data_IF_833251032626
#
_entry.id   IF_833251032626
#
_cell.length_a   1.000
_cell.length_b   1.000
_cell.length_c   1.000
_cell.angle_alpha   90.00
_cell.angle_beta   90.00
_cell.angle_gamma   90.00
#
_symmetry.space_group_name_H-M   'P 1'
#
loop_
_entity.id
_entity.type
_entity.pdbx_description
1 polymer ?
#
# COMPACT_ATOMS: atom_id res chain seq x y z
N UNK A 1 -28.00 17.69 -3.93
CA UNK A 1 -27.81 16.46 -4.80
C UNK A 1 -26.85 15.76 -3.57
N UNK A 2 -26.94 14.92 -2.49
CA UNK A 2 -26.46 13.85 -1.78
C UNK A 2 -25.44 13.00 -2.87
N UNK A 3 -24.10 13.28 -2.73
CA UNK A 3 -23.07 12.09 -3.47
C UNK A 3 -22.94 11.28 -2.80
N UNK A 4 -23.50 10.35 -2.67
CA UNK A 4 -22.98 8.83 -2.59
C UNK A 4 -21.52 8.25 -2.81
N UNK A 5 -20.37 8.87 -1.76
CA UNK A 5 -18.94 8.29 -2.27
C UNK A 5 -19.17 7.00 -1.52
N UNK A 6 -19.45 6.03 -2.81
CA UNK A 6 -19.00 4.70 -2.37
C UNK A 6 -17.57 4.31 -2.17
N UNK A 7 -16.78 4.35 -0.87
CA UNK A 7 -15.40 4.38 -1.43
C UNK A 7 -14.92 2.98 -2.01
N UNK A 8 -14.26 2.99 -3.07
CA UNK A 8 -13.57 1.97 -3.80
C UNK A 8 -12.29 2.55 -3.44
N UNK A 9 -11.47 1.12 -2.61
CA UNK A 9 -10.27 1.05 -1.96
C UNK A 9 -9.67 -0.13 -3.01
N UNK A 10 -9.10 0.37 -4.05
CA UNK A 10 -7.63 -0.46 -4.98
C UNK A 10 -6.66 -0.56 -3.14
N UNK A 11 -6.87 -1.22 -2.08
CA UNK A 11 -5.78 -1.65 -1.27
C UNK A 11 -5.49 -3.23 -1.25
N UNK A 12 -3.93 -2.90 -2.08
CA UNK A 12 -3.00 -4.36 -1.55
C UNK A 12 -2.25 -3.92 -0.90
N UNK A 13 -2.17 -4.17 0.35
CA UNK A 13 -1.22 -4.06 1.47
C UNK A 13 -0.98 -5.14 2.47
N UNK A 14 -0.05 -4.96 2.82
CA UNK A 14 1.14 -6.26 3.20
C UNK A 14 0.58 -7.61 3.77
N UNK A 15 1.31 -7.95 3.31
CA UNK A 15 1.22 -9.92 3.75
C UNK A 15 2.32 -10.64 3.12
N UNK A 16 3.26 -10.99 3.57
CA UNK A 16 4.52 -11.73 3.39
C UNK A 16 3.83 -13.08 3.31
N UNK A 17 3.42 -14.00 2.40
CA UNK A 17 4.03 -15.17 2.17
C UNK A 17 3.08 -16.21 1.98
N UNK A 18 3.08 -16.93 0.45
CA UNK A 18 2.30 -18.36 0.26
C UNK A 18 3.11 -18.97 -0.81
N UNK A 19 3.96 -19.96 -0.23
CA UNK A 19 4.30 -20.91 -0.87
C UNK A 19 3.46 -22.04 -0.86
N UNK A 20 1.74 -22.29 -1.95
CA UNK A 20 1.23 -23.50 -1.87
C UNK A 20 2.18 -24.42 -2.39
N UNK A 21 2.67 -25.48 -2.24
CA UNK A 21 3.18 -26.65 -2.60
C UNK A 21 2.63 -28.08 -2.21
N UNK A 22 1.13 -28.32 -2.88
CA UNK A 22 0.98 -29.62 -2.95
C UNK A 22 -0.14 -29.39 -4.17
N UNK A 23 -0.15 -30.00 -4.90
CA UNK A 23 -1.51 -30.50 -5.78
C UNK A 23 -2.25 -29.41 -6.88
N UNK A 24 -1.58 -29.39 -8.15
CA UNK A 24 -1.84 -29.11 -9.11
C UNK A 24 -1.01 -29.63 -10.43
N UNK A 25 -1.82 -30.34 -11.30
CA UNK A 25 -1.03 -31.02 -12.77
C UNK A 25 -0.79 -29.53 -13.03
N UNK A 26 0.78 -30.16 -13.72
CA UNK A 26 1.55 -29.35 -14.92
C UNK A 26 1.08 -28.38 -15.83
N UNK A 27 1.00 -27.41 -16.10
CA UNK A 27 0.97 -26.66 -17.53
C UNK A 27 2.75 -26.20 -17.13
N UNK A 28 3.32 -25.98 -17.69
CA UNK A 28 4.70 -25.46 -18.12
C UNK A 28 4.17 -24.33 -18.84
N UNK A 29 3.81 -23.11 -18.26
CA UNK A 29 3.73 -21.79 -19.40
C UNK A 29 4.66 -20.64 -18.82
N UNK A 30 6.25 -20.73 -19.27
CA UNK A 30 6.82 -19.39 -18.96
C UNK A 30 5.83 -18.38 -20.17
N UNK A 31 4.92 -17.45 -19.16
CA UNK A 31 4.14 -16.23 -19.79
C UNK A 31 5.39 -15.12 -18.94
N UNK A 32 6.10 -14.36 -19.30
CA UNK A 32 6.37 -12.89 -18.62
C UNK A 32 5.24 -12.59 -17.82
N UNK A 33 5.05 -12.07 -16.72
CA UNK A 33 4.27 -11.70 -15.68
C UNK A 33 3.59 -10.70 -16.81
N UNK A 34 1.70 -11.57 -16.28
CA UNK A 34 0.67 -10.67 -17.03
C UNK A 34 0.38 -9.29 -16.06
N UNK A 35 0.96 -9.11 -14.66
CA UNK A 35 0.80 -8.74 -13.63
C UNK A 35 1.84 -7.72 -13.81
N UNK A 36 1.61 -6.53 -13.66
CA UNK A 36 2.56 -5.20 -14.62
C UNK A 36 2.16 -3.83 -13.51
N UNK A 37 2.79 -2.60 -13.72
CA UNK A 37 2.25 -1.34 -13.25
C UNK A 37 1.36 -1.14 -13.95
N UNK A 38 1.36 -1.33 -15.32
CA UNK A 38 1.09 -0.87 -16.85
C UNK A 38 -0.54 -1.52 -16.51
N UNK A 39 -0.73 -2.96 -16.47
CA UNK A 39 -1.69 -3.28 -16.91
C UNK A 39 -2.88 -2.43 -15.05
N UNK A 40 -2.19 -2.58 -14.45
CA UNK A 40 -3.24 -1.44 -13.38
C UNK A 40 -3.50 -0.24 -13.85
N UNK A 41 -2.19 0.55 -14.58
CA UNK A 41 -2.80 1.86 -14.73
C UNK A 41 -4.05 1.97 -16.09
N UNK A 42 -3.78 0.84 -17.01
CA UNK A 42 -4.57 -0.01 -17.89
C UNK A 42 -6.58 0.28 -17.19
N UNK A 43 -6.02 -0.82 -16.65
CA UNK A 43 -7.36 -1.05 -15.48
C UNK A 43 -8.14 0.24 -14.44
N UNK A 44 -7.28 0.83 -14.14
CA UNK A 44 -7.68 2.45 -13.63
C UNK A 44 -8.48 3.12 -14.76
N UNK A 45 -7.73 3.60 -15.72
CA UNK A 45 -8.41 4.01 -16.86
C UNK A 45 -9.80 3.71 -17.27
N UNK A 46 -9.72 2.64 -17.61
CA UNK A 46 -10.80 1.63 -18.11
C UNK A 46 -12.17 1.53 -16.93
N UNK A 47 -11.69 1.47 -15.88
CA UNK A 47 -12.80 1.82 -14.13
C UNK A 47 -13.17 3.32 -14.68
N UNK A 48 -12.62 4.33 -14.64
CA UNK A 48 -12.92 5.72 -14.75
C UNK A 48 -13.69 6.13 -16.29
N UNK A 49 -13.36 5.53 -17.26
CA UNK A 49 -14.20 5.58 -18.37
C UNK A 49 -15.39 4.84 -17.84
N UNK A 50 -15.45 3.37 -17.30
CA UNK A 50 -16.82 2.94 -17.45
C UNK A 50 -17.59 3.75 -16.33
N UNK A 51 -17.22 4.55 -15.48
CA UNK A 51 -17.82 5.23 -14.57
C UNK A 51 -18.34 6.34 -15.31
N UNK A 52 -18.25 6.61 -16.53
CA UNK A 52 -18.71 8.20 -17.70
C UNK A 52 -17.62 9.36 -16.71
N UNK A 53 -16.78 8.63 -16.14
CA UNK A 53 -15.29 10.25 -15.59
C UNK A 53 -14.97 10.44 -16.49
N UNK A 54 -14.50 10.06 -17.50
CA UNK A 54 -13.67 10.49 -18.50
C UNK A 54 -13.89 11.86 -18.97
N UNK A 55 -12.86 12.71 -18.84
CA UNK A 55 -13.51 14.47 -19.18
C UNK A 55 -13.68 14.81 -18.24
N UNK A 56 -13.78 14.57 -16.61
CA UNK A 56 -14.32 14.98 -15.69
C UNK A 56 -13.25 15.51 -14.58
N UNK A 57 -13.31 16.19 -13.99
CA UNK A 57 -12.35 16.57 -12.98
C UNK A 57 -12.87 14.98 -11.36
N UNK A 58 -11.42 14.74 -11.12
CA UNK A 58 -12.01 13.62 -10.31
C UNK A 58 -10.75 13.39 -9.41
N UNK A 59 -10.90 13.12 -8.05
CA UNK A 59 -10.23 13.03 -7.03
C UNK A 59 -9.50 11.58 -6.92
N UNK A 60 -8.45 11.75 -6.69
CA UNK A 60 -7.99 10.00 -6.67
C UNK A 60 -7.74 9.63 -4.81
N UNK A 61 -7.60 8.83 -4.14
CA UNK A 61 -7.29 8.01 -3.03
C UNK A 61 -6.61 6.80 -3.49
N UNK A 62 -5.70 6.57 -2.81
CA UNK A 62 -4.94 5.54 -3.16
C UNK A 62 -4.03 5.07 -1.68
N UNK A 63 -3.94 3.96 -0.76
CA UNK A 63 -3.73 3.66 0.38
C UNK A 63 -2.65 2.27 0.03
N UNK A 64 -1.33 2.27 0.43
CA UNK A 64 -0.20 1.18 0.04
C UNK A 64 -0.04 1.16 -1.31
N UNK A 65 -0.09 0.17 -1.77
CA UNK A 65 0.21 0.09 -3.02
C UNK A 65 -0.52 0.71 -4.09
N UNK A 66 -1.85 1.13 -3.87
CA UNK A 66 -3.15 2.18 -4.25
C UNK A 66 -2.25 3.09 -3.77
N UNK A 67 -1.81 4.03 -3.60
CA UNK A 67 -0.77 5.35 -3.56
C UNK A 67 0.37 5.22 -4.34
N UNK A 68 1.11 3.89 -4.52
CA UNK A 68 2.35 3.70 -5.37
C UNK A 68 1.77 3.71 -6.96
N UNK A 69 0.55 3.34 -6.67
CA UNK A 69 -0.05 2.85 -8.51
C UNK A 69 -0.61 4.45 -8.46
N UNK A 70 -1.89 5.01 -7.72
CA UNK A 70 -2.24 6.52 -7.68
C UNK A 70 -1.04 7.54 -8.13
N UNK A 71 0.17 7.79 -7.39
CA UNK A 71 1.34 8.31 -7.94
C UNK A 71 1.65 8.36 -9.57
N UNK A 72 2.32 6.78 -9.49
CA UNK A 72 2.41 6.66 -11.09
C UNK A 72 1.27 6.94 -11.85
N UNK A 73 0.06 7.16 -11.74
CA UNK A 73 -1.08 7.55 -12.67
C UNK A 73 -0.64 9.01 -12.76
N UNK A 74 -1.12 9.63 -11.58
CA UNK A 74 -0.88 10.79 -11.27
C UNK A 74 0.08 11.78 -12.37
N UNK A 75 1.74 10.94 -12.23
CA UNK A 75 2.63 11.37 -12.79
C UNK A 75 3.21 11.38 -14.27
N UNK A 76 1.78 10.53 -14.55
CA UNK A 76 1.48 9.75 -16.08
C UNK A 76 0.66 11.51 -16.45
N UNK A 77 1.51 12.46 -17.65
CA UNK A 77 0.46 13.81 -18.12
C UNK A 77 -0.58 13.02 -18.66
N UNK A 78 -0.41 11.85 -19.61
CA UNK A 78 -1.19 11.39 -20.66
C UNK A 78 -2.59 10.95 -20.09
N UNK A 79 -2.60 10.59 -18.74
CA UNK A 79 -3.76 9.70 -17.95
C UNK A 79 -4.27 10.50 -17.36
N UNK A 80 -3.55 11.71 -16.75
CA UNK A 80 -4.34 12.46 -15.10
C UNK A 80 -4.11 13.35 -15.55
N UNK A 81 -5.17 14.39 -17.16
CA UNK A 81 -5.09 15.43 -17.04
C UNK A 81 -6.33 16.06 -16.71
N UNK A 82 -7.19 15.34 -16.24
CA UNK A 82 -8.57 16.08 -15.24
C UNK A 82 -8.50 15.66 -13.85
N UNK A 83 -6.93 14.91 -13.15
CA UNK A 83 -6.91 14.92 -11.47
C UNK A 83 -7.13 16.18 -11.23
N UNK A 84 -8.10 16.11 -10.13
CA UNK A 84 -8.46 17.50 -9.07
C UNK A 84 -7.64 17.78 -7.93
N UNK A 85 -6.92 16.64 -7.76
CA UNK A 85 -6.85 16.05 -6.45
C UNK A 85 -6.42 14.99 -6.00
N UNK A 86 -4.72 14.72 -5.26
CA UNK A 86 -4.47 13.10 -5.22
C UNK A 86 -4.15 13.28 -3.54
N UNK A 87 -4.57 12.01 -3.09
CA UNK A 87 -4.08 11.47 -1.45
C UNK A 87 -3.69 10.27 -1.63
N UNK A 88 -2.16 9.91 -1.38
CA UNK A 88 -1.27 9.07 -1.13
C UNK A 88 -1.71 9.10 0.94
N UNK A 89 -2.17 7.27 0.59
CA UNK A 89 -2.63 7.04 2.24
C UNK A 89 -1.39 5.69 2.56
N UNK A 90 -0.70 6.16 3.37
CA UNK A 90 0.96 4.86 4.19
C UNK A 90 0.92 4.03 3.07
N UNK A 91 1.98 4.69 1.69
CA UNK A 91 1.99 4.31 1.07
C UNK A 91 4.02 4.47 0.68
N UNK A 92 4.79 3.91 -0.24
CA UNK A 92 5.95 4.35 -0.27
C UNK A 92 6.49 4.74 -1.83
N UNK A 93 7.10 5.44 -1.83
CA UNK A 93 7.69 6.27 -3.37
C UNK A 93 9.37 5.08 -3.71
N UNK A 94 9.56 4.64 -2.84
CA UNK A 94 10.88 4.17 -3.40
C UNK A 94 11.13 2.21 -2.68
N UNK A 95 11.22 1.42 -3.19
CA UNK A 95 11.64 0.37 -2.36
C UNK A 95 13.24 0.50 -1.85
N UNK A 96 14.03 1.01 -1.77
CA UNK A 96 15.07 1.22 -0.86
C UNK A 96 14.96 1.74 0.59
N UNK A 97 13.79 3.24 0.32
CA UNK A 97 13.29 3.95 1.75
C UNK A 97 12.32 2.90 2.21
N UNK A 98 12.29 2.03 1.57
CA UNK A 98 10.78 0.89 2.30
C UNK A 98 11.25 0.23 2.99
N UNK A 99 12.50 -0.61 2.37
CA UNK A 99 13.59 -1.31 3.25
C UNK A 99 14.07 -0.76 4.43
N UNK A 100 14.44 0.59 4.41
CA UNK A 100 15.06 1.33 5.47
C UNK A 100 13.92 1.39 6.71
N UNK A 101 12.65 1.70 6.29
CA UNK A 101 11.79 1.95 7.23
C UNK A 101 11.30 0.76 7.95
N UNK A 102 11.00 -0.97 6.90
CA UNK A 102 10.88 -1.72 7.70
C UNK A 102 12.14 -2.14 8.59
N UNK A 103 13.05 -2.60 8.25
CA UNK A 103 14.35 -3.00 9.21
C UNK A 103 14.84 -2.26 10.15
N UNK A 104 14.06 -0.93 10.71
CA UNK A 104 14.08 -0.03 11.58
C UNK A 104 13.08 -0.49 12.37
N UNK A 105 12.02 -0.89 12.05
CA UNK A 105 10.77 -1.18 13.04
C UNK A 105 10.77 -2.78 12.94
N UNK A 106 11.52 -3.88 12.77
CA UNK A 106 11.97 -5.09 13.01
C UNK A 106 12.87 -5.03 13.74
N UNK A 107 13.55 -4.25 14.26
CA UNK A 107 14.82 -3.96 15.06
C UNK A 107 14.02 -4.04 16.51
N UNK A 108 12.87 -2.84 16.57
CA UNK A 108 12.39 -2.48 17.34
C UNK A 108 11.55 -3.70 18.38
N UNK A 109 11.26 -4.56 17.66
CA UNK A 109 10.36 -6.08 17.92
C UNK A 109 11.09 -6.66 18.85
N UNK A 110 10.49 -7.56 19.80
CA UNK A 110 10.79 -8.43 20.71
C UNK A 110 11.82 -9.42 20.27
N UNK A 111 13.13 -9.55 20.98
CA UNK A 111 14.03 -10.35 20.44
C UNK A 111 13.84 -11.85 19.93
N UNK A 112 13.07 -12.16 20.74
CA UNK A 112 12.35 -13.65 20.20
C UNK A 112 11.48 -13.26 18.78
N UNK A 113 10.87 -12.50 18.72
CA UNK A 113 10.48 -12.27 17.39
C UNK A 113 11.03 -12.20 16.21
N UNK A 114 12.25 -11.34 16.86
CA UNK A 114 13.02 -11.16 15.62
C UNK A 114 14.48 -12.25 15.42
N UNK A 115 14.19 -13.08 16.12
CA UNK A 115 15.16 -14.79 15.84
C UNK A 115 14.21 -15.15 14.67
N UNK A 116 12.72 -15.31 15.23
CA UNK A 116 12.05 -16.17 14.46
C UNK A 116 12.06 -15.61 13.20
N UNK A 117 11.78 -14.45 12.59
CA UNK A 117 11.89 -13.64 11.46
C UNK A 117 13.00 -13.87 11.07
N UNK A 118 14.10 -13.67 11.50
CA UNK A 118 15.59 -13.92 10.94
C UNK A 118 16.22 -15.36 10.72
N UNK A 119 15.40 -16.58 11.69
CA UNK A 119 15.75 -17.36 10.97
C UNK A 119 14.76 -18.22 9.87
N UNK A 120 13.43 -17.37 9.38
CA UNK A 120 12.81 -18.15 8.63
C UNK A 120 13.13 -17.65 7.10
N UNK A 121 13.76 -16.36 6.91
CA UNK A 121 14.33 -15.64 5.94
C UNK A 121 15.07 -16.82 4.77
N UNK A 122 16.33 -16.90 5.31
CA UNK A 122 17.07 -18.12 4.46
C UNK A 122 16.42 -18.99 3.65
N UNK A 123 15.57 -19.60 4.32
CA UNK A 123 14.82 -21.32 4.22
C UNK A 123 13.42 -21.06 3.60
N UNK A 124 13.19 -19.62 3.53
CA UNK A 124 11.37 -19.23 3.03
C UNK A 124 10.67 -20.32 3.87
N UNK A 125 10.61 -20.29 5.25
CA UNK A 125 10.29 -20.82 6.01
C UNK A 125 9.25 -20.22 6.73
N UNK A 126 7.82 -19.92 6.04
CA UNK A 126 7.00 -18.66 6.42
C UNK A 126 5.21 -19.19 6.53
N UNK A 127 5.54 -20.41 6.34
CA UNK A 127 4.12 -21.39 6.72
C UNK A 127 4.06 -21.83 8.15
N UNK A 128 5.27 -21.51 9.01
CA UNK A 128 5.61 -21.83 10.08
C UNK A 128 4.60 -21.40 10.86
N UNK A 129 3.63 -22.08 12.65
CA UNK A 129 3.29 -21.75 13.43
C UNK A 129 3.80 -20.47 14.24
N UNK A 130 5.35 -20.92 14.25
CA UNK A 130 6.42 -19.83 14.96
C UNK A 130 6.23 -18.41 14.24
N UNK A 131 6.43 -18.61 12.66
CA UNK A 131 6.74 -17.47 11.93
C UNK A 131 5.14 -16.67 11.93
N UNK A 132 4.17 -17.37 11.55
CA UNK A 132 2.78 -16.74 11.82
C UNK A 132 2.80 -15.92 13.22
N UNK A 133 2.91 -16.63 13.90
CA UNK A 133 2.82 -15.87 15.47
C UNK A 133 3.81 -14.45 15.61
N UNK A 134 4.78 -14.97 15.13
CA UNK A 134 5.55 -13.52 15.12
C UNK A 134 5.67 -12.61 14.28
N UNK A 135 4.69 -12.58 12.92
CA UNK A 135 3.90 -11.49 12.07
C UNK A 135 3.20 -11.25 12.80
N UNK A 136 1.95 -11.95 13.24
CA UNK A 136 0.96 -10.95 14.11
C UNK A 136 1.28 -10.31 15.34
N UNK A 137 2.58 -10.41 15.59
CA UNK A 137 3.33 -9.33 16.96
C UNK A 137 3.41 -8.28 15.85
N UNK A 138 4.12 -8.39 14.59
CA UNK A 138 4.35 -7.08 13.90
C UNK A 138 3.52 -6.52 13.17
N UNK A 139 1.99 -7.00 12.42
CA UNK A 139 0.86 -6.79 12.51
C UNK A 139 -0.16 -5.90 13.85
N UNK A 140 0.29 -6.19 14.55
CA UNK A 140 -0.70 -5.99 16.23
C UNK A 140 0.10 -3.99 16.00
N UNK A 141 1.37 -4.00 15.88
CA UNK A 141 2.14 -2.85 16.46
C UNK A 141 2.19 -2.01 15.01
N UNK A 142 2.01 -2.70 13.71
CA UNK A 142 2.44 -1.97 12.49
C UNK A 142 1.61 -2.06 11.24
N UNK A 143 0.68 -2.87 11.17
CA UNK A 143 -0.70 -2.68 10.47
C UNK A 143 -2.02 -2.23 11.03
N UNK A 144 -2.24 -2.53 12.27
CA UNK A 144 -3.55 -2.04 12.80
C UNK A 144 -3.50 -1.63 14.36
N UNK A 145 -3.85 -0.69 15.13
CA UNK A 145 -3.34 -0.72 16.33
C UNK A 145 -4.89 -1.03 16.54
N UNK A 146 -6.39 -0.86 15.95
CA UNK A 146 -7.97 -1.27 16.48
C UNK A 146 -7.71 -2.43 17.10
N UNK A 147 -8.71 -2.14 17.77
CA UNK A 147 -9.01 -3.34 19.15
C UNK A 147 -10.81 -3.29 19.18
N UNK A 148 -11.10 -4.87 19.30
CA UNK A 148 -10.97 -5.74 19.34
C UNK A 148 -9.80 -6.53 18.04
N UNK A 149 -8.17 -6.58 17.94
CA UNK A 149 -7.75 -7.43 17.27
C UNK A 149 -8.33 -8.87 16.34
N UNK A 150 -7.91 -8.83 15.10
CA UNK A 150 -7.98 -7.68 13.73
C UNK A 150 -9.52 -7.32 13.79
N UNK A 151 -9.35 -6.29 13.68
CA UNK A 151 -11.22 -5.38 13.12
C UNK A 151 -11.20 -5.87 12.15
N UNK A 152 -12.67 -6.12 12.01
CA UNK A 152 -13.47 -6.56 10.70
C UNK A 152 -12.94 -5.84 9.26
N UNK A 153 -12.34 -4.67 8.82
CA UNK A 153 -11.86 -3.96 7.64
C UNK A 153 -10.52 -4.77 7.74
N UNK A 154 -9.66 -5.09 8.92
CA UNK A 154 -8.36 -5.87 8.71
C UNK A 154 -8.42 -7.57 8.50
N UNK A 155 -9.78 -7.88 9.21
CA UNK A 155 -9.65 -9.60 8.80
C UNK A 155 -9.97 -9.85 7.34
N UNK A 156 -11.40 -8.64 6.68
CA UNK A 156 -11.51 -8.89 5.15
C UNK A 156 -10.20 -9.18 4.25
N UNK A 157 -9.42 -8.02 5.14
CA UNK A 157 -7.79 -7.62 3.80
C UNK A 157 -7.03 -9.34 4.27
N UNK A 158 -6.91 -9.68 5.52
CA UNK A 158 -5.81 -10.80 5.95
C UNK A 158 -6.97 -12.16 4.87
N UNK A 159 -8.20 -12.33 5.11
CA UNK A 159 -8.58 -13.22 4.30
C UNK A 159 -8.07 -13.43 2.79
N UNK A 160 -8.26 -11.95 1.87
CA UNK A 160 -8.38 -12.00 1.23
C UNK A 160 -6.39 -12.68 0.53
N UNK A 161 -5.39 -12.30 1.34
CA UNK A 161 -4.21 -12.59 1.01
C UNK A 161 -4.46 -14.26 1.30
N UNK A 162 -4.89 -14.51 2.44
CA UNK A 162 -5.45 -16.19 2.83
C UNK A 162 -5.70 -16.78 1.46
N UNK A 163 -6.56 -15.95 0.43
CA UNK A 163 -6.96 -16.69 -0.50
C UNK A 163 -6.59 -16.88 -1.68
N UNK A 164 -5.74 -15.52 -2.20
CA UNK A 164 -5.59 -15.20 -3.27
C UNK A 164 -3.85 -14.44 -3.09
N UNK A 165 -3.07 -15.14 -3.25
CA UNK A 165 -1.64 -13.85 -3.01
C UNK A 165 -0.72 -13.93 -4.09
N UNK A 166 -1.26 -14.25 -5.82
CA UNK A 166 -0.35 -14.12 -7.13
C UNK A 166 0.16 -12.96 -7.14
N UNK A 167 -0.93 -12.07 -7.15
CA UNK A 167 -1.15 -10.67 -8.00
C UNK A 167 -0.07 -10.14 -6.84
N UNK A 168 -0.29 -9.93 -5.33
CA UNK A 168 1.03 -9.51 -4.28
C UNK A 168 2.16 -9.65 -4.76
N UNK A 169 2.48 -11.55 -4.91
CA UNK A 169 3.50 -12.33 -5.08
C UNK A 169 4.32 -12.04 -6.11
N UNK A 170 3.42 -11.46 -6.95
CA UNK A 170 4.25 -10.96 -8.80
C UNK A 170 4.70 -9.49 -8.48
N UNK A 171 3.74 -8.87 -8.01
CA UNK A 171 4.27 -7.12 -7.91
C UNK A 171 5.07 -6.61 -6.66
N UNK A 172 6.24 -8.09 -6.78
CA UNK A 172 7.07 -8.54 -4.69
C UNK A 172 7.57 -7.22 -4.78
N UNK A 173 6.68 -6.57 -3.87
CA UNK A 173 7.05 -5.54 -2.38
C UNK A 173 8.05 -6.23 -1.36
N UNK A 174 8.90 -7.51 -2.04
CA UNK A 174 9.29 -8.51 -1.56
C UNK A 174 11.46 -7.41 -1.87
N UNK A 175 11.54 -7.40 -0.72
CA UNK A 175 13.59 -6.92 -0.67
C UNK A 175 13.81 -8.12 -1.92
N UNK A 176 13.55 -9.33 -2.08
CA UNK A 176 14.02 -10.25 -2.96
C UNK A 176 13.44 -10.51 -4.07
N UNK A 177 12.30 -9.40 -4.86
CA UNK A 177 11.16 -9.45 -5.72
C UNK A 177 11.88 -8.97 -6.95
N UNK A 178 11.27 -8.69 -7.40
CA UNK A 178 11.08 -8.08 -9.43
C UNK A 178 11.23 -6.79 -9.21
N UNK A 179 10.65 -5.87 -8.04
CA UNK A 179 10.74 -4.56 -8.05
C UNK A 179 11.38 -3.86 -7.18
N UNK A 180 12.70 -4.70 -6.36
CA UNK A 180 13.55 -4.73 -5.20
C UNK A 180 14.05 -3.35 -5.51
N UNK A 181 14.47 -2.98 -6.92
CA UNK A 181 15.18 -1.69 -7.17
C UNK A 181 14.14 -0.40 -7.88
N UNK A 182 12.99 -0.83 -7.60
CA UNK A 182 12.07 -0.23 -8.00
C UNK A 182 11.55 1.21 -7.83
N UNK A 183 11.31 2.50 -7.86
CA UNK A 183 11.12 3.77 -7.31
C UNK A 183 10.58 4.53 -8.65
N UNK A 184 9.63 5.52 -7.91
CA UNK A 184 8.74 6.22 -8.69
C UNK A 184 9.34 7.91 -8.89
N UNK A 185 10.37 8.11 -8.02
CA UNK A 185 10.76 9.24 -7.26
C UNK A 185 10.95 9.96 -8.68
N UNK A 186 11.33 9.51 -10.32
CA UNK A 186 11.42 10.78 -10.97
C UNK A 186 10.08 11.40 -11.52
N UNK A 187 9.08 10.31 -11.52
CA UNK A 187 7.63 11.16 -11.49
C UNK A 187 7.04 11.97 -11.22
N UNK A 188 7.56 11.89 -9.65
CA UNK A 188 6.77 12.85 -8.77
C UNK A 188 6.69 14.26 -9.01
N UNK A 189 7.57 14.70 -9.59
CA UNK A 189 7.66 15.95 -10.00
C UNK A 189 6.66 16.51 -11.23
N UNK A 190 6.15 15.54 -11.30
CA UNK A 190 5.28 15.93 -12.94
C UNK A 190 3.57 15.77 -12.30
N UNK A 191 3.74 15.57 -10.90
CA UNK A 191 2.08 15.89 -10.04
C UNK A 191 2.03 16.83 -10.12
N UNK A 192 1.07 18.02 -10.46
CA UNK A 192 1.03 19.24 -10.52
C UNK A 192 0.02 19.64 -9.73
N UNK A 193 -1.00 18.86 -9.39
CA UNK A 193 -2.22 18.77 -8.66
C UNK A 193 -2.10 18.54 -6.63
N UNK A 194 -2.86 19.83 -6.03
CA UNK A 194 -2.64 19.35 -4.80
C UNK A 194 -2.50 17.96 -3.95
N UNK A 195 -1.47 17.64 -3.45
CA UNK A 195 -1.60 16.41 -2.75
C UNK A 195 -1.83 16.36 -1.07
N UNK A 196 -1.85 15.53 -0.87
CA UNK A 196 -2.03 15.15 0.78
C UNK A 196 -1.74 14.00 0.87
N UNK A 197 -0.58 13.67 1.43
CA UNK A 197 0.12 12.77 2.05
C UNK A 197 -0.57 12.13 3.63
N UNK A 198 -0.81 11.06 4.35
CA UNK A 198 -1.26 10.48 5.50
C UNK A 198 -1.03 9.06 5.49
N UNK A 199 -0.22 8.92 6.47
CA UNK A 199 0.36 7.64 7.20
C UNK A 199 0.31 7.79 9.03
N UNK A 200 0.30 6.41 9.40
CA UNK A 200 0.51 6.12 10.71
C UNK A 200 1.67 6.26 11.40
N UNK A 201 1.82 7.16 12.39
CA UNK A 201 2.98 6.95 13.68
C UNK A 201 3.90 5.63 13.82
N UNK A 202 3.21 4.44 13.71
CA UNK A 202 3.05 3.05 13.73
C UNK A 202 3.01 2.18 12.63
N UNK A 203 3.19 2.70 11.29
CA UNK A 203 2.93 2.45 10.15
C UNK A 203 4.11 1.86 9.68
N UNK A 204 3.78 0.67 8.89
CA UNK A 204 4.82 0.16 8.23
C UNK A 204 5.30 1.06 7.41
N UNK A 205 4.74 1.53 6.76
CA UNK A 205 5.00 2.82 5.14
C UNK A 205 5.45 3.85 6.45
N UNK A 206 6.53 3.66 6.62
CA UNK A 206 7.12 5.03 7.48
C UNK A 206 7.62 6.24 7.10
N UNK A 207 7.63 7.27 7.90
CA UNK A 207 8.20 8.64 7.35
C UNK A 207 9.51 8.90 6.19
N UNK A 208 10.04 7.62 6.51
CA UNK A 208 11.66 7.53 5.19
C UNK A 208 11.01 6.99 3.84
N UNK A 209 10.17 5.83 4.04
CA UNK A 209 8.73 5.78 2.88
C UNK A 209 8.40 6.85 2.24
N UNK A 210 7.74 7.71 2.62
CA UNK A 210 6.30 8.66 2.65
C UNK A 210 7.20 10.36 2.29
N UNK A 211 8.95 10.06 2.71
CA UNK A 211 9.33 11.54 2.36
C UNK A 211 9.39 11.79 0.94
N UNK A 212 9.75 11.39 0.33
CA UNK A 212 10.39 11.66 -1.14
C UNK A 212 9.19 12.10 -1.83
N UNK A 213 8.06 11.41 -1.29
CA UNK A 213 6.22 12.75 -1.90
C UNK A 213 6.37 14.01 -1.44
N UNK A 214 6.75 14.17 -0.68
CA UNK A 214 6.41 15.49 0.06
C UNK A 214 8.04 16.32 -0.15
N UNK A 215 8.98 15.49 -0.58
CA UNK A 215 10.56 16.60 -1.35
C UNK A 215 10.34 16.88 -3.00
N UNK A 216 9.05 15.96 -3.56
CA UNK A 216 9.19 15.85 -5.14
C UNK A 216 8.04 16.30 -5.42
N UNK A 217 6.85 16.30 -4.93
CA UNK A 217 5.53 17.16 -5.34
C UNK A 217 5.83 18.38 -5.08
N UNK A 218 5.18 19.26 -5.55
CA UNK A 218 5.44 20.62 -5.03
C UNK A 218 4.44 21.04 -4.92
N UNK A 219 3.02 20.50 -4.66
CA UNK A 219 1.77 21.39 -3.97
C UNK A 219 1.62 19.96 -3.01
N UNK A 220 2.16 19.86 -1.73
CA UNK A 220 2.03 18.72 -0.94
C UNK A 220 1.41 19.35 0.44
N UNK A 221 0.60 18.62 0.99
CA UNK A 221 0.61 18.55 2.72
C UNK A 221 0.86 16.86 3.45
N UNK A 222 1.33 16.95 4.37
CA UNK A 222 1.50 15.96 4.95
C UNK A 222 0.96 15.95 6.61
N UNK A 223 0.58 15.12 6.84
CA UNK A 223 0.10 14.83 8.48
C UNK A 223 0.26 13.28 8.71
N UNK A 224 0.52 12.99 9.78
CA UNK A 224 1.20 11.86 10.47
C UNK A 224 0.44 11.59 11.29
N UNK A 225 -0.90 10.67 11.28
CA UNK A 225 -1.52 10.25 12.71
C UNK A 225 -1.11 9.33 13.81
N UNK A 226 -0.82 10.09 15.25
CA UNK A 226 -0.84 9.54 16.50
C UNK A 226 -1.66 8.29 16.37
N UNK A 227 -1.46 7.17 17.12
CA UNK A 227 -2.09 5.94 17.82
C UNK A 227 -2.23 5.86 16.28
N UNK A 228 -1.83 5.58 15.33
CA UNK A 228 -2.17 4.75 14.07
C UNK A 228 -0.96 4.05 13.53
N UNK A 229 -1.59 3.04 12.53
CA UNK A 229 -0.60 2.40 11.85
C UNK A 229 -0.96 2.17 9.99
N UNK A 230 -0.98 1.13 9.79
CA UNK A 230 -0.73 0.91 7.94
C UNK A 230 -2.52 1.49 7.69
N UNK A 231 -2.96 0.74 8.27
CA UNK A 231 -4.94 0.93 8.14
C UNK A 231 -4.71 2.42 9.01
N UNK A 232 -4.77 3.19 9.00
CA UNK A 232 -4.89 4.35 9.95
C UNK A 232 -6.15 5.48 9.72
N UNK A 233 -6.72 4.72 8.59
CA UNK A 233 -8.44 5.22 8.39
C UNK A 233 -9.09 3.69 9.18
N UNK A 234 -8.64 2.45 9.70
CA UNK A 234 -9.50 2.59 10.66
C UNK A 234 -9.10 2.52 11.88
N UNK A 235 -7.76 2.59 12.88
CA UNK A 235 -7.41 2.85 13.88
C UNK A 235 -7.50 4.16 13.82
N UNK A 236 -7.97 5.27 13.22
CA UNK A 236 -8.31 7.11 13.69
C UNK A 236 -9.36 7.36 12.51
N UNK A 237 -10.33 6.74 12.36
CA UNK A 237 -11.17 6.93 11.88
C UNK A 237 -11.60 8.48 11.79
N UNK A 238 -11.90 8.52 13.08
CA UNK A 238 -12.37 10.04 12.52
C UNK A 238 -11.13 11.09 12.54
N UNK A 239 -10.06 11.41 12.73
CA UNK A 239 -9.12 12.11 12.16
C UNK A 239 -9.09 11.80 11.33
N UNK A 240 -9.20 11.21 10.21
CA UNK A 240 -8.61 10.39 9.13
C UNK A 240 -9.57 11.27 8.35
N UNK A 241 -11.11 10.93 8.16
CA UNK A 241 -11.91 11.35 7.54
C UNK A 241 -11.77 13.24 7.82
N UNK A 242 -11.69 13.61 9.12
CA UNK A 242 -11.53 15.17 9.48
C UNK A 242 -10.42 15.91 8.12
N UNK A 243 -9.40 15.00 8.09
CA UNK A 243 -8.08 15.43 7.23
C UNK A 243 -8.55 15.65 5.79
N UNK A 244 -9.33 14.16 5.46
CA UNK A 244 -10.03 14.17 4.24
C UNK A 244 -10.75 14.90 3.54
N UNK A 245 -12.27 15.59 4.27
CA UNK A 245 -13.31 15.86 4.57
C UNK A 245 -12.65 17.48 3.97
N UNK A 246 -11.73 18.18 4.79
CA UNK A 246 -10.80 19.26 5.05
C UNK A 246 -10.30 19.52 3.75
N UNK A 247 -9.54 18.31 2.89
CA UNK A 247 -8.91 18.72 1.55
C UNK A 247 -9.75 18.48 0.59
N UNK A 248 -10.75 17.55 0.38
CA UNK A 248 -11.53 17.50 -0.84
C UNK A 248 -12.58 18.19 -0.67
N UNK A 249 -13.15 18.77 0.22
CA UNK A 249 -13.98 19.60 0.09
C UNK A 249 -13.73 21.02 -0.23
N UNK A 250 -12.20 21.73 0.36
CA UNK A 250 -11.56 22.96 -0.72
C UNK A 250 -11.81 23.09 -2.09
#
# INVERSE_FOLDING_TARGET
MRSVLKPFSIGLESGFLRADNKNRRTVNRTYGSVWTVQLFLDELDNIIAQLGLKGKPIDVFGHSWGGCLAAVWAGTPSRSGHLRRLVISNSLASMDAWRTGITALRNKLPEDVQEVLRRAEPTKAYDTPEYEAAMEVFYQRHFSLARPWPAPEVTAALEWFAKDSTTYNTIELDISGSLRDWTLIPLLKNIQVPTLLINGAEDEAQDVAMQPFFDHIAKVKWVTLDNAAHFSHVDQREKTMTHLRAFLGN
#
